data_IF_144520093198
#
_entry.id   IF_144520093198
#
_cell.length_a   1.000
_cell.length_b   1.000
_cell.length_c   1.000
_cell.angle_alpha   90.00
_cell.angle_beta   90.00
_cell.angle_gamma   90.00
#
_symmetry.space_group_name_H-M   'P 1'
#
loop_
_entity.id
_entity.type
_entity.pdbx_description
1 polymer ?
#
# COMPACT_ATOMS: atom_id res chain seq x y z
N UNK A 1 -19.50 6.02 18.66
CA UNK A 1 -18.18 6.15 18.83
C UNK A 1 -17.44 5.62 17.79
N UNK A 2 -16.06 6.04 17.64
CA UNK A 2 -15.28 6.16 16.38
C UNK A 2 -14.87 4.56 16.68
N UNK A 3 -14.30 4.04 15.57
CA UNK A 3 -13.73 3.02 15.89
C UNK A 3 -12.45 2.63 15.79
N UNK A 4 -11.47 2.34 16.24
CA UNK A 4 -10.00 2.80 16.09
C UNK A 4 -9.33 1.62 15.68
N UNK A 5 -8.69 2.24 14.17
CA UNK A 5 -7.76 1.30 13.50
C UNK A 5 -6.86 0.85 14.32
N UNK A 6 -6.20 -0.03 13.87
CA UNK A 6 -5.08 -0.95 14.14
C UNK A 6 -4.15 -1.36 13.04
N UNK A 7 -2.91 -1.94 12.85
CA UNK A 7 -2.16 -2.32 12.20
C UNK A 7 -2.53 -3.11 10.93
N UNK A 8 -3.18 -4.26 11.81
CA UNK A 8 -3.87 -5.45 10.89
C UNK A 8 -4.55 -4.39 9.81
N UNK A 9 -5.93 -3.68 10.84
CA UNK A 9 -7.12 -2.46 9.57
C UNK A 9 -6.00 -1.96 7.98
N UNK A 10 -4.82 -1.95 8.62
CA UNK A 10 -3.76 -1.37 7.71
C UNK A 10 -3.50 -2.38 6.33
N UNK A 11 -3.22 -3.18 7.10
CA UNK A 11 -2.43 -3.79 6.49
C UNK A 11 -3.62 -4.97 5.25
N UNK A 12 -4.85 -5.59 6.03
CA UNK A 12 -5.50 -5.81 5.58
C UNK A 12 -5.99 -4.99 4.18
N UNK A 13 -6.19 -3.48 4.50
CA UNK A 13 -6.81 -2.37 3.36
C UNK A 13 -5.86 -2.41 1.98
N UNK A 14 -4.50 -2.59 2.12
CA UNK A 14 -3.63 -2.31 1.54
C UNK A 14 -2.99 -3.63 0.46
N UNK A 15 -3.16 -4.71 1.37
CA UNK A 15 -3.54 -6.27 0.49
C UNK A 15 -4.62 -5.77 -0.37
N UNK A 16 -5.96 -5.92 0.15
CA UNK A 16 -7.13 -5.32 -0.89
C UNK A 16 -7.13 -5.22 -2.65
N UNK A 17 -6.27 -3.69 -1.55
CA UNK A 17 -6.01 -2.90 -2.77
C UNK A 17 -5.19 -3.27 -4.09
N UNK A 18 -3.70 -4.10 -2.95
CA UNK A 18 -3.41 -4.56 -4.23
C UNK A 18 -3.74 -5.62 -5.18
N UNK A 19 -4.47 -6.53 -4.59
CA UNK A 19 -4.84 -7.33 -5.30
C UNK A 19 -6.25 -6.90 -6.14
N UNK A 20 -6.93 -5.94 -5.95
CA UNK A 20 -7.82 -5.41 -6.87
C UNK A 20 -7.60 -4.10 -7.94
N UNK A 21 -6.08 -3.86 -7.32
CA UNK A 21 -5.49 -3.02 -8.38
C UNK A 21 -4.12 -2.47 -8.70
N UNK A 22 -3.47 -2.82 -7.87
CA UNK A 22 -2.01 -2.61 -7.81
C UNK A 22 -1.22 -3.36 -8.56
N UNK A 23 -1.68 -5.07 -8.76
CA UNK A 23 -1.35 -5.85 -9.39
C UNK A 23 -1.03 -5.32 -10.94
N UNK A 24 -2.01 -4.47 -11.78
CA UNK A 24 -2.15 -4.33 -12.84
C UNK A 24 -1.07 -2.70 -13.32
N UNK A 25 -0.88 -2.21 -11.46
CA UNK A 25 0.01 -0.94 -12.00
C UNK A 25 1.65 -1.15 -11.56
N UNK A 26 1.28 -1.80 -11.86
CA UNK A 26 3.41 -2.88 -11.61
C UNK A 26 3.78 -2.91 -13.20
N UNK A 27 5.22 -1.93 -12.93
CA UNK A 27 5.78 -1.38 -14.21
C UNK A 27 7.17 -2.65 -14.11
N UNK A 28 7.46 -2.90 -15.66
CA UNK A 28 8.89 -3.53 -15.42
C UNK A 28 8.45 -5.09 -15.26
N UNK A 29 7.33 -5.93 -15.13
CA UNK A 29 7.11 -7.27 -15.39
C UNK A 29 6.51 -7.71 -13.96
N UNK A 30 6.21 -9.23 -13.58
CA UNK A 30 5.84 -9.85 -12.85
C UNK A 30 6.79 -9.77 -11.18
N UNK A 31 5.73 -9.46 -10.34
CA UNK A 31 6.46 -9.59 -8.83
C UNK A 31 6.50 -11.22 -8.39
N UNK A 32 7.21 -11.42 -7.32
CA UNK A 32 7.48 -12.89 -6.98
C UNK A 32 6.25 -12.57 -5.43
N UNK A 33 6.25 -13.88 -4.84
CA UNK A 33 5.30 -13.51 -3.66
C UNK A 33 6.20 -12.89 -2.62
N UNK A 34 7.18 -12.80 -2.57
CA UNK A 34 8.39 -12.08 -1.42
C UNK A 34 7.60 -10.48 -1.59
N UNK A 35 8.10 -10.27 -2.75
CA UNK A 35 8.05 -8.95 -3.82
C UNK A 35 6.88 -8.64 -3.14
N UNK A 36 5.98 -9.46 -3.33
CA UNK A 36 4.21 -9.05 -3.42
C UNK A 36 3.74 -8.39 -2.08
N UNK A 37 4.40 -9.49 -0.69
CA UNK A 37 4.56 -9.09 0.32
C UNK A 37 5.05 -7.78 1.30
N UNK A 38 5.89 -7.60 0.64
CA UNK A 38 7.12 -6.21 1.08
C UNK A 38 6.31 -4.83 0.43
N UNK A 39 5.45 -5.00 -0.99
CA UNK A 39 4.62 -3.81 -1.59
C UNK A 39 3.35 -3.94 -0.34
N UNK A 40 2.91 -4.80 -0.10
CA UNK A 40 1.88 -4.53 0.70
C UNK A 40 2.49 -4.49 1.92
N UNK A 41 3.18 -4.80 2.46
CA UNK A 41 3.69 -3.80 4.11
C UNK A 41 4.33 -2.68 3.76
N UNK A 42 4.86 -2.26 2.25
CA UNK A 42 5.13 -0.78 2.41
C UNK A 42 3.92 0.21 2.30
N UNK A 43 2.50 -0.79 1.34
CA UNK A 43 1.55 -0.04 1.57
C UNK A 43 1.12 0.69 2.37
N UNK A 44 0.55 -0.56 3.17
CA UNK A 44 0.27 -0.30 4.79
C UNK A 44 1.12 0.67 5.28
N UNK A 45 2.29 0.84 5.12
CA UNK A 45 2.71 1.87 5.64
C UNK A 45 2.50 3.49 5.46
N UNK A 46 2.55 3.91 3.89
CA UNK A 46 1.81 5.00 3.14
C UNK A 46 0.75 5.14 3.76
N UNK A 47 -0.30 4.15 4.31
CA UNK A 47 -1.83 5.06 4.69
C UNK A 47 -1.56 5.01 6.19
N UNK A 48 -0.87 4.12 7.29
CA UNK A 48 -0.57 4.35 7.91
C UNK A 48 0.34 6.13 8.25
N UNK A 49 1.43 6.15 7.54
CA UNK A 49 2.03 7.53 7.90
C UNK A 49 0.85 8.57 7.38
N UNK A 50 0.18 8.57 6.31
CA UNK A 50 -0.57 9.13 5.86
C UNK A 50 -2.23 9.61 6.51
N UNK A 51 -2.31 8.37 7.43
CA UNK A 51 -3.48 9.04 8.54
C UNK A 51 -2.64 9.70 9.85
N UNK A 52 -1.49 9.50 9.86
CA UNK A 52 -0.69 10.28 11.03
C UNK A 52 -0.91 9.11 12.33
N UNK A 53 -1.03 7.48 11.92
CA UNK A 53 -1.16 6.55 12.20
C UNK A 53 0.27 6.02 13.19
N UNK A 54 1.30 6.07 12.34
CA UNK A 54 3.00 5.46 12.40
C UNK A 54 3.46 5.91 11.44
N UNK A 55 4.41 6.69 11.48
CA UNK A 55 5.67 7.57 10.20
C UNK A 55 6.64 6.18 10.27
N UNK A 56 6.14 6.32 9.00
CA UNK A 56 7.46 5.16 8.13
C UNK A 56 8.73 5.46 7.95
N UNK A 57 9.83 4.87 7.00
CA UNK A 57 10.71 5.04 6.54
C UNK A 57 10.58 6.20 5.83
N UNK A 58 12.31 6.82 5.16
CA UNK A 58 12.42 7.37 4.06
C UNK A 58 11.64 7.67 2.84
N UNK A 59 11.40 6.68 2.73
CA UNK A 59 11.37 6.18 0.92
C UNK A 59 8.98 6.65 1.30
N UNK A 60 8.62 6.10 2.32
CA UNK A 60 7.18 6.54 2.47
C UNK A 60 6.71 7.70 2.84
N UNK A 61 7.83 8.81 3.59
CA UNK A 61 8.04 10.02 3.84
C UNK A 61 7.23 10.87 2.70
N UNK A 62 8.11 10.10 1.49
CA UNK A 62 8.44 11.15 0.33
C UNK A 62 7.38 10.78 -0.39
N UNK A 63 6.64 9.68 -0.09
CA UNK A 63 5.70 9.04 -1.13
C UNK A 63 4.24 10.74 -0.65
N UNK A 64 4.05 10.26 0.82
CA UNK A 64 2.80 10.60 1.84
C UNK A 64 3.56 12.37 1.48
N UNK A 65 4.16 13.49 1.42
CA UNK A 65 4.70 14.53 0.90
C UNK A 65 4.66 14.75 -0.15
N UNK A 66 4.43 13.64 -0.92
CA UNK A 66 4.05 14.16 -2.39
C UNK A 66 5.65 14.76 -3.07
N UNK A 67 6.81 13.82 -2.97
CA UNK A 67 8.09 14.02 -3.03
C UNK A 67 8.63 13.71 -4.14
N UNK A 68 8.24 13.28 -5.19
CA UNK A 68 8.31 12.62 -6.54
C UNK A 68 10.18 12.08 -6.55
N UNK A 69 10.88 13.27 -6.45
CA UNK A 69 12.11 12.78 -6.49
C UNK A 69 12.82 12.08 -5.78
N UNK A 70 12.27 12.67 -4.11
CA UNK A 70 12.63 11.82 -3.12
C UNK A 70 12.66 10.48 -2.68
N UNK A 71 11.18 10.11 -3.46
CA UNK A 71 10.52 8.85 -3.08
C UNK A 71 11.45 8.01 -4.49
N UNK A 72 12.00 8.38 -5.97
CA UNK A 72 12.51 7.30 -6.70
C UNK A 72 13.64 7.32 -6.00
N UNK A 73 14.55 8.43 -5.42
CA UNK A 73 15.51 8.47 -4.79
C UNK A 73 15.70 7.55 -3.82
N UNK A 74 15.09 7.03 -3.00
CA UNK A 74 14.97 6.41 -2.00
C UNK A 74 14.65 4.88 -1.97
N UNK A 75 13.63 4.67 -3.38
CA UNK A 75 13.23 3.35 -3.73
C UNK A 75 13.99 2.17 -3.64
N UNK A 76 14.07 1.04 -3.60
CA UNK A 76 14.44 -0.35 -3.99
C UNK A 76 14.06 -0.38 -5.20
N UNK A 77 14.51 -1.45 -6.10
CA UNK A 77 14.21 -2.65 -6.86
C UNK A 77 12.64 -2.58 -7.04
N UNK A 78 11.59 -3.06 -6.14
CA UNK A 78 10.84 -3.08 -5.96
C UNK A 78 10.03 -2.05 -6.00
N UNK A 79 10.13 -1.45 -5.28
CA UNK A 79 9.99 -0.28 -4.50
C UNK A 79 9.37 0.80 -6.19
N UNK A 80 10.24 0.66 -7.14
CA UNK A 80 10.68 1.34 -8.22
C UNK A 80 9.28 1.30 -9.34
N UNK A 81 9.12 0.08 -9.30
CA UNK A 81 7.93 -1.17 -10.02
C UNK A 81 6.59 -0.55 -9.48
N UNK A 82 6.32 -0.23 -8.32
CA UNK A 82 5.43 -0.06 -7.16
C UNK A 82 5.76 1.40 -6.76
N UNK A 83 6.02 2.61 -7.93
CA UNK A 83 5.42 3.98 -7.68
C UNK A 83 4.07 4.38 -7.84
N UNK A 84 3.35 3.52 -9.26
CA UNK A 84 2.39 4.06 -9.53
C UNK A 84 0.89 3.63 -8.12
N UNK A 85 1.52 2.17 -7.94
CA UNK A 85 0.07 2.11 -6.70
C UNK A 85 0.36 2.90 -5.82
N UNK A 86 1.99 2.86 -4.56
CA UNK A 86 2.15 3.89 -3.75
C UNK A 86 1.52 5.15 -4.10
N UNK A 87 1.35 5.76 -5.07
CA UNK A 87 0.31 7.29 -5.36
C UNK A 87 -1.14 6.97 -5.29
N UNK A 88 -1.19 5.62 -5.76
CA UNK A 88 -2.60 5.36 -5.69
C UNK A 88 -3.84 5.22 -4.56
N UNK A 89 -2.57 4.65 -3.52
CA UNK A 89 -2.78 4.58 -2.15
C UNK A 89 -2.95 6.04 -1.34
N UNK A 90 -2.07 6.88 -1.69
CA UNK A 90 -2.30 8.02 -1.03
C UNK A 90 -2.88 9.13 -1.24
N UNK A 91 -3.46 9.01 -3.15
CA UNK A 91 -4.51 9.52 -3.72
C UNK A 91 -5.77 9.67 -3.48
N UNK A 92 -6.01 8.17 -3.27
CA UNK A 92 -7.23 7.73 -3.29
C UNK A 92 -7.98 6.76 -2.30
N UNK A 93 -6.83 6.55 -1.55
CA UNK A 93 -7.52 5.19 -0.71
C UNK A 93 -7.60 5.95 0.78
N UNK A 94 -9.29 5.93 1.50
CA UNK A 94 -9.04 5.70 2.97
C UNK A 94 -9.79 4.78 3.90
N UNK A 95 -8.59 4.33 4.60
CA UNK A 95 -8.41 3.02 5.12
C UNK A 95 -10.16 2.72 5.99
N UNK A 96 -10.63 3.91 6.69
CA UNK A 96 -11.46 4.16 7.22
C UNK A 96 -13.08 3.59 6.42
N UNK A 97 -12.78 4.34 5.22
CA UNK A 97 -13.92 3.73 4.32
C UNK A 97 -13.62 2.26 3.85
N UNK A 98 -12.85 1.79 3.41
CA UNK A 98 -12.46 0.50 2.93
C UNK A 98 -12.62 -0.68 3.70
N UNK A 99 -12.68 -0.45 5.30
CA UNK A 99 -12.00 -1.28 5.85
C UNK A 99 -13.29 -2.77 5.79
N UNK A 100 -14.52 -2.00 5.91
CA UNK A 100 -14.86 -3.68 5.74
C UNK A 100 -15.33 -4.62 4.91
N UNK A 101 -15.20 -3.73 3.51
CA UNK A 101 -14.89 -4.74 2.20
C UNK A 101 -13.35 -5.65 2.54
N UNK A 102 -12.34 -4.99 2.78
CA UNK A 102 -11.20 -5.60 3.10
C UNK A 102 -11.24 -6.30 3.83
N UNK A 103 -12.02 -6.84 5.37
CA UNK A 103 -12.50 -7.33 6.03
C UNK A 103 -13.15 -8.98 5.92
N UNK A 104 -13.66 -8.64 4.63
CA UNK A 104 -14.67 -9.56 3.71
C UNK A 104 -14.15 -10.00 2.68
N UNK A 105 -13.17 -9.37 2.22
CA UNK A 105 -12.37 -9.83 0.66
C UNK A 105 -11.96 -11.03 0.36
N UNK A 106 -11.75 -12.14 0.16
CA UNK A 106 -11.14 -13.43 -0.20
C UNK A 106 -9.97 -13.14 -1.21
N UNK A 107 -8.90 -13.66 -0.65
CA UNK A 107 -7.81 -13.40 -1.03
C UNK A 107 -7.19 -14.93 -1.53
N UNK A 108 -8.09 -16.06 -1.37
CA UNK A 108 -7.98 -17.76 -1.40
C UNK A 108 -8.52 -17.54 -3.36
N UNK A 109 -9.52 -17.11 -3.59
CA UNK A 109 -9.77 -16.70 -4.74
C UNK A 109 -9.12 -15.99 -6.24
N UNK A 110 -7.69 -15.30 -5.40
CA UNK A 110 -6.85 -14.80 -6.38
C UNK A 110 -5.74 -15.35 -6.26
N UNK A 111 -5.13 -16.67 -5.08
CA UNK A 111 -4.04 -17.69 -5.53
C UNK A 111 -4.29 -18.97 -5.77
N UNK A 112 -5.56 -19.15 -6.76
CA UNK A 112 -5.50 -20.00 -7.08
C UNK A 112 -5.41 -20.44 -8.58
#
# INVERSE_FOLDING_TARGET
MEKKLTHEDYHDVARMMYFKYGNSMILGGHLNSQEVNHVIQVGASVLMTKDGFQQGGSFVQAVVNNDLLGAVNRADSTMRKCLLFMTYLMAHVSVSYELEEAKNFQFENIEG
#
